data_IF_720525763931
#
_entry.id   IF_720525763931
#
_cell.length_a   1.000
_cell.length_b   1.000
_cell.length_c   1.000
_cell.angle_alpha   90.00
_cell.angle_beta   90.00
_cell.angle_gamma   90.00
#
_symmetry.space_group_name_H-M   'P 1'
#
loop_
_entity.id
_entity.type
_entity.pdbx_description
1 polymer ?
#
# COMPACT_ATOMS: atom_id res chain seq x y z
N UNK A 1 -17.73 3.04 5.30
CA UNK A 1 -17.69 2.86 6.59
C UNK A 1 -18.37 4.15 7.12
N UNK A 2 -19.10 4.74 7.67
CA UNK A 2 -19.82 6.15 8.34
C UNK A 2 -18.94 6.57 9.70
N UNK A 3 -18.24 6.99 9.89
CA UNK A 3 -17.41 8.01 11.05
C UNK A 3 -18.61 8.14 12.38
N UNK A 4 -19.82 8.78 11.74
CA UNK A 4 -20.46 8.54 13.04
C UNK A 4 -21.15 7.70 13.28
N UNK A 5 -21.06 6.30 13.00
CA UNK A 5 -22.03 5.69 13.57
C UNK A 5 -21.23 4.13 13.83
N UNK A 6 -19.62 4.74 13.63
CA UNK A 6 -18.53 3.50 14.32
C UNK A 6 -17.96 3.54 15.56
N UNK A 7 -18.65 2.61 15.88
CA UNK A 7 -18.37 1.97 17.07
C UNK A 7 -16.87 1.72 17.21
N UNK A 8 -16.10 1.83 18.66
CA UNK A 8 -14.86 1.77 19.26
C UNK A 8 -14.58 0.17 18.93
N UNK A 9 -15.67 -0.66 19.27
CA UNK A 9 -15.25 -2.31 18.93
C UNK A 9 -15.30 -2.89 17.77
N UNK A 10 -16.16 -2.14 16.90
CA UNK A 10 -16.42 -2.92 15.46
C UNK A 10 -15.01 -2.03 14.68
N UNK A 11 -15.00 -0.68 14.98
CA UNK A 11 -13.62 -0.76 15.08
C UNK A 11 -11.64 -1.41 14.78
N UNK A 12 -12.09 -2.27 15.71
CA UNK A 12 -11.42 -2.67 16.59
C UNK A 12 -11.56 -4.31 15.80
N UNK A 13 -12.65 -4.48 15.81
CA UNK A 13 -13.05 -6.08 14.93
C UNK A 13 -12.23 -6.00 13.85
N UNK A 14 -12.68 -4.89 12.49
CA UNK A 14 -12.16 -4.50 11.22
C UNK A 14 -10.63 -4.68 11.54
N UNK A 15 -9.68 -3.48 12.54
CA UNK A 15 -8.66 -3.62 12.75
C UNK A 15 -7.80 -4.93 12.56
N UNK A 16 -8.60 -5.81 13.53
CA UNK A 16 -7.95 -7.45 14.15
C UNK A 16 -7.96 -7.81 12.54
N UNK A 17 -8.97 -7.56 11.64
CA UNK A 17 -8.64 -8.64 10.41
C UNK A 17 -7.69 -8.68 9.21
N UNK A 18 -6.64 -6.90 9.53
CA UNK A 18 -5.74 -6.58 9.19
C UNK A 18 -4.32 -6.68 9.32
N UNK A 19 -4.29 -7.72 11.02
CA UNK A 19 -3.54 -7.89 11.83
C UNK A 19 -2.11 -8.81 11.40
N UNK A 20 -1.39 -7.96 11.02
CA UNK A 20 0.20 -9.11 10.69
C UNK A 20 1.11 -9.26 11.79
N UNK A 21 0.81 -8.70 12.87
CA UNK A 21 1.98 -8.73 13.86
C UNK A 21 1.61 -9.56 15.32
N UNK A 22 0.29 -10.61 14.93
CA UNK A 22 0.11 -11.42 16.17
C UNK A 22 1.11 -13.01 15.34
N UNK A 23 1.57 -12.99 16.49
CA UNK A 23 2.70 -14.41 16.15
C UNK A 23 4.55 -14.15 15.71
N UNK A 24 4.49 -12.77 15.47
CA UNK A 24 5.47 -12.34 15.30
C UNK A 24 6.13 -11.56 16.08
N UNK A 25 7.59 -11.82 16.43
CA UNK A 25 7.87 -10.92 17.57
C UNK A 25 7.69 -12.11 18.98
N UNK A 26 8.29 -11.35 20.23
CA UNK A 26 7.97 -12.05 21.28
C UNK A 26 6.81 -11.01 21.95
N UNK A 27 5.34 -11.82 22.55
CA UNK A 27 4.56 -11.12 22.67
C UNK A 27 3.98 -10.07 22.27
N UNK A 28 3.76 -9.08 23.04
CA UNK A 28 3.36 -7.70 22.34
C UNK A 28 4.13 -6.87 21.86
N UNK A 29 5.41 -7.52 22.17
CA UNK A 29 6.33 -6.20 21.43
C UNK A 29 6.56 -5.45 20.20
N UNK A 30 6.01 -6.36 19.05
CA UNK A 30 6.06 -5.57 17.70
C UNK A 30 4.97 -4.61 17.84
N UNK A 31 3.85 -4.97 18.54
CA UNK A 31 2.88 -4.16 18.15
C UNK A 31 2.94 -2.94 19.09
N UNK A 32 3.32 -2.95 20.33
CA UNK A 32 3.95 -1.79 21.18
C UNK A 32 5.29 -1.28 20.31
N UNK A 33 6.18 -1.74 19.82
CA UNK A 33 7.34 -1.19 18.56
C UNK A 33 6.27 -0.26 17.74
N UNK A 34 5.48 -0.28 17.23
CA UNK A 34 4.35 -0.36 16.55
C UNK A 34 4.26 0.89 17.02
N UNK A 35 3.07 1.24 17.59
CA UNK A 35 2.29 2.37 18.54
C UNK A 35 3.57 3.53 18.35
N UNK A 36 4.91 2.54 19.57
CA UNK A 36 5.74 3.99 19.33
C UNK A 36 6.13 4.60 18.51
N UNK A 37 6.90 3.91 17.06
CA UNK A 37 7.11 4.64 15.57
C UNK A 37 5.64 5.46 15.26
N UNK A 38 4.52 5.11 15.49
CA UNK A 38 4.09 6.03 14.90
C UNK A 38 3.58 6.98 15.87
N UNK A 39 3.63 7.22 17.01
CA UNK A 39 3.53 8.51 17.82
C UNK A 39 4.53 8.73 17.86
N UNK A 40 6.06 8.54 17.67
CA UNK A 40 7.14 9.64 16.86
C UNK A 40 7.13 10.10 15.75
N UNK A 41 6.33 9.70 14.69
CA UNK A 41 6.00 10.04 13.38
C UNK A 41 4.71 11.20 13.24
N UNK A 42 3.93 11.27 14.46
CA UNK A 42 2.65 12.65 14.92
C UNK A 42 3.78 13.64 14.90
N UNK A 43 4.50 13.28 16.34
CA UNK A 43 5.57 14.40 17.27
C UNK A 43 6.45 14.81 15.61
N UNK A 44 6.56 14.00 14.79
CA UNK A 44 7.69 14.54 13.59
C UNK A 44 6.73 15.68 12.39
N UNK A 45 5.41 14.77 12.18
CA UNK A 45 4.38 15.57 11.45
C UNK A 45 4.06 17.42 11.97
N UNK A 46 4.01 17.76 13.26
CA UNK A 46 3.99 18.80 13.95
C UNK A 46 5.23 19.37 14.22
N UNK A 47 6.36 19.00 14.25
CA UNK A 47 7.75 19.34 14.27
C UNK A 47 8.01 19.88 12.87
N UNK A 48 7.91 18.95 11.62
CA UNK A 48 7.38 19.85 10.20
C UNK A 48 6.79 21.31 9.79
N UNK A 49 5.55 20.68 10.24
CA UNK A 49 4.24 22.12 9.91
C UNK A 49 5.13 23.54 10.96
N UNK A 50 5.61 23.10 12.11
CA UNK A 50 6.30 24.38 13.06
C UNK A 50 7.49 24.99 12.19
N UNK A 51 8.57 24.01 12.07
CA UNK A 51 9.81 24.40 10.82
C UNK A 51 9.40 25.02 9.71
N UNK A 52 8.32 24.54 9.30
CA UNK A 52 8.36 24.49 7.38
C UNK A 52 7.13 25.36 7.01
N UNK A 53 6.40 25.83 8.33
CA UNK A 53 5.18 26.69 7.97
C UNK A 53 4.24 26.83 7.04
N UNK A 54 4.32 27.30 6.02
CA UNK A 54 3.03 27.66 4.73
C UNK A 54 4.07 26.63 3.53
N UNK A 55 5.16 26.31 3.82
CA UNK A 55 5.79 24.95 2.91
C UNK A 55 5.50 23.69 2.70
N UNK A 56 4.54 23.15 4.14
CA UNK A 56 4.65 21.87 4.63
C UNK A 56 2.95 21.82 4.01
N UNK A 57 2.40 21.49 3.05
CA UNK A 57 0.92 21.41 2.26
C UNK A 57 0.33 19.95 2.48
N UNK A 58 1.25 19.05 3.28
CA UNK A 58 0.47 17.94 3.14
C UNK A 58 0.28 17.05 5.10
N UNK A 59 0.46 18.34 5.63
CA UNK A 59 -0.03 17.86 7.42
C UNK A 59 -1.23 17.74 7.74
N UNK A 60 -2.32 18.19 6.90
CA UNK A 60 -3.62 16.91 7.54
C UNK A 60 -3.78 15.80 6.91
N UNK A 61 -3.26 15.45 5.98
CA UNK A 61 -3.27 14.09 5.73
C UNK A 61 -2.22 13.46 6.37
N UNK A 62 -1.38 13.97 6.71
CA UNK A 62 -0.21 13.34 7.42
C UNK A 62 -0.26 13.07 8.39
N UNK A 63 -1.19 13.91 9.38
CA UNK A 63 -1.95 13.86 10.82
C UNK A 63 -2.87 12.94 11.10
N UNK A 64 -3.65 12.82 10.10
CA UNK A 64 -4.91 12.02 9.97
C UNK A 64 -4.52 10.61 9.50
N UNK A 65 -3.07 10.18 8.73
CA UNK A 65 -2.78 9.17 8.57
C UNK A 65 -2.10 8.50 10.21
N UNK A 66 -1.38 9.38 10.89
CA UNK A 66 -0.52 9.02 12.31
C UNK A 66 -1.82 8.67 13.01
N UNK A 67 -2.56 9.05 13.45
CA UNK A 67 -3.63 9.08 14.05
C UNK A 67 -4.27 7.38 14.22
N UNK A 68 -4.71 7.08 13.17
CA UNK A 68 -5.13 6.41 12.62
C UNK A 68 -4.42 4.92 12.81
N UNK A 69 -3.04 5.36 12.35
CA UNK A 69 -2.00 4.45 12.40
C UNK A 69 -1.87 4.28 14.02
N UNK A 70 -1.46 5.33 14.98
CA UNK A 70 -1.06 5.01 16.36
C UNK A 70 -2.96 4.60 17.25
N UNK A 71 -3.92 4.91 16.39
CA UNK A 71 -5.29 4.03 16.66
C UNK A 71 -5.34 2.25 16.52
N UNK A 72 -4.81 2.42 15.61
CA UNK A 72 -4.87 0.77 14.90
C UNK A 72 -4.07 -0.41 16.02
N UNK A 73 -2.37 0.40 16.28
CA UNK A 73 -1.88 -0.19 17.10
C UNK A 73 -2.01 -0.26 18.70
N UNK A 74 -2.74 0.68 19.05
CA UNK A 74 -3.64 1.00 20.31
C UNK A 74 -4.46 -1.04 20.02
N UNK A 75 -5.57 -0.44 19.43
CA UNK A 75 -6.48 -1.44 19.44
C UNK A 75 -5.78 -2.56 19.03
N UNK A 76 -5.07 -3.22 17.97
CA UNK A 76 -4.32 -4.29 18.15
C UNK A 76 -3.72 -5.19 19.62
N UNK A 77 -3.05 -3.76 20.38
CA UNK A 77 -2.52 -4.31 21.57
C UNK A 77 -3.46 -4.72 22.32
N UNK A 78 -4.67 -3.90 22.62
CA UNK A 78 -5.98 -3.68 23.32
C UNK A 78 -6.73 -5.18 22.75
N UNK A 79 -7.14 -5.86 21.58
CA UNK A 79 -7.44 -7.06 21.03
C UNK A 79 -6.13 -8.20 21.42
N UNK A 80 -4.96 -8.22 21.33
CA UNK A 80 -4.59 -9.37 21.70
C UNK A 80 -4.30 -9.77 23.21
N UNK A 81 -4.50 -8.74 24.10
CA UNK A 81 -4.91 -8.46 25.45
C UNK A 81 -6.34 -9.14 26.27
N UNK A 82 -6.80 -9.50 25.21
CA UNK A 82 -8.19 -9.86 25.45
C UNK A 82 -9.28 -8.70 25.81
N UNK A 83 -8.94 -7.38 25.89
CA UNK A 83 -9.20 -6.17 25.87
C UNK A 83 -9.82 -5.45 25.22
N UNK A 84 -11.20 -4.79 25.05
CA UNK A 84 -12.30 -4.39 24.06
C UNK A 84 -11.95 -2.84 24.36
N UNK A 85 -11.83 -2.32 22.88
CA UNK A 85 -11.68 -1.38 22.64
C UNK A 85 -12.06 0.43 23.72
N UNK A 86 -13.39 -0.21 23.75
CA UNK A 86 -14.16 0.63 24.66
C UNK A 86 -14.01 0.62 26.01
N UNK A 87 -13.42 -0.57 26.48
CA UNK A 87 -13.13 -0.45 28.04
C UNK A 87 -12.01 0.41 28.20
N UNK A 88 -11.63 0.85 27.26
CA UNK A 88 -10.22 1.73 27.19
C UNK A 88 -10.39 3.24 27.84
N UNK A 89 -11.88 3.75 27.05
CA UNK A 89 -12.35 4.95 27.30
C UNK A 89 -13.05 4.66 28.24
N UNK A 90 -13.49 3.72 29.51
CA UNK A 90 -14.27 3.74 30.51
C UNK A 90 -14.23 5.32 31.45
N UNK A 91 -13.04 6.19 31.92
CA UNK A 91 -13.16 7.30 32.11
C UNK A 91 -13.69 8.72 30.95
N UNK A 92 -13.56 8.43 29.67
CA UNK A 92 -14.11 9.28 28.99
C UNK A 92 -15.78 9.05 28.92
N UNK A 93 -16.40 7.84 29.36
CA UNK A 93 -17.72 7.57 28.63
C UNK A 93 -18.70 7.22 30.13
N UNK A 94 -19.87 7.95 30.58
CA UNK A 94 -20.57 8.23 31.85
C UNK A 94 -21.81 7.45 31.39
N UNK A 95 -21.82 6.92 30.29
CA UNK A 95 -23.51 6.84 30.15
C UNK A 95 -23.61 5.09 30.02
N UNK A 96 -23.72 3.99 30.65
CA UNK A 96 -23.53 2.68 30.64
C UNK A 96 -24.80 2.19 29.85
N UNK A 97 -24.78 1.54 29.18
CA UNK A 97 -25.65 0.73 28.13
C UNK A 97 -26.09 0.74 27.02
N UNK A 98 -25.06 1.39 26.34
CA UNK A 98 -24.92 2.29 24.34
C UNK A 98 -23.57 2.56 24.35
N UNK A 99 -23.42 1.20 22.79
CA UNK A 99 -22.13 1.43 22.46
C UNK A 99 -21.25 2.65 22.28
N UNK A 100 -20.08 3.06 22.57
CA UNK A 100 -19.16 3.82 22.09
C UNK A 100 -19.02 4.33 21.02
N UNK A 101 -19.66 5.47 20.34
CA UNK A 101 -19.09 5.55 18.92
C UNK A 101 -18.32 6.83 18.96
N UNK A 102 -17.39 6.93 17.73
CA UNK A 102 -15.90 7.93 17.78
C UNK A 102 -16.54 8.68 18.06
N UNK A 103 -17.82 9.34 17.73
CA UNK A 103 -18.69 10.66 17.34
C UNK A 103 -19.24 11.30 19.36
N UNK A 104 -19.45 10.48 19.63
CA UNK A 104 -19.29 10.48 21.02
C UNK A 104 -18.28 10.20 21.82
N UNK A 105 -17.15 10.33 21.64
CA UNK A 105 -15.79 10.12 22.01
C UNK A 105 -15.25 11.33 22.00
N UNK A 106 -15.74 12.18 20.51
CA UNK A 106 -15.38 13.77 19.83
C UNK A 106 -16.62 14.91 19.86
N UNK A 107 -17.95 14.95 20.61
CA UNK A 107 -18.82 15.39 20.35
C UNK A 107 -18.76 16.63 19.59
N UNK A 108 -17.67 17.33 19.56
CA UNK A 108 -17.25 18.88 19.38
C UNK A 108 -16.55 18.31 18.09
N UNK A 109 -17.33 18.49 16.85
CA UNK A 109 -16.75 18.67 15.25
C UNK A 109 -15.80 19.40 15.75
N UNK A 110 -14.55 18.77 15.31
CA UNK A 110 -13.06 19.46 15.42
C UNK A 110 -13.46 20.78 13.97
N UNK A 111 -13.03 22.02 14.58
CA UNK A 111 -12.54 23.31 13.60
C UNK A 111 -11.10 22.76 13.08
N UNK A 112 -10.90 22.91 11.95
CA UNK A 112 -9.70 22.43 11.32
C UNK A 112 -8.79 23.54 11.68
N UNK A 113 -7.93 23.01 12.09
CA UNK A 113 -6.64 24.05 12.55
C UNK A 113 -5.46 23.77 11.55
N UNK A 114 -5.30 24.98 11.22
CA UNK A 114 -3.92 25.17 9.77
C UNK A 114 -2.60 25.02 10.23
N UNK A 115 -2.80 25.11 11.59
CA UNK A 115 -1.05 25.30 12.78
C UNK A 115 -1.19 24.31 13.62
N UNK A 116 -0.72 23.70 14.09
CA UNK A 116 -0.47 22.89 15.58
C UNK A 116 -0.02 23.84 16.69
N UNK A 117 -0.92 23.80 17.39
CA UNK A 117 -1.15 24.75 19.18
C UNK A 117 0.33 24.31 19.66
N UNK A 118 0.83 24.93 20.78
CA UNK A 118 1.44 24.71 21.69
C UNK A 118 0.74 23.20 22.85
N UNK A 119 -0.60 23.66 23.08
CA UNK A 119 -1.09 22.57 23.85
C UNK A 119 -1.31 21.27 23.13
N UNK A 120 -1.43 20.92 21.29
CA UNK A 120 -1.23 19.76 20.93
C UNK A 120 0.20 19.57 21.36
N UNK A 121 1.17 19.98 21.29
CA UNK A 121 2.55 19.34 20.87
C UNK A 121 3.11 19.10 22.68
N UNK A 122 2.43 19.27 23.55
CA UNK A 122 2.40 19.18 25.08
C UNK A 122 1.86 17.96 25.02
N UNK A 123 0.36 17.80 24.85
CA UNK A 123 0.03 16.71 24.58
C UNK A 123 0.13 15.51 24.18
N UNK A 124 0.55 15.66 22.89
CA UNK A 124 1.36 14.73 22.06
C UNK A 124 3.20 14.24 22.77
N UNK A 125 3.55 15.10 23.56
CA UNK A 125 4.93 14.89 24.20
C UNK A 125 4.37 13.85 25.16
N UNK A 126 3.09 13.93 25.95
CA UNK A 126 2.26 13.19 27.08
C UNK A 126 1.80 11.61 26.42
N UNK A 127 1.70 11.87 25.17
CA UNK A 127 1.22 10.44 25.06
C UNK A 127 2.85 9.30 24.49
N UNK A 128 3.73 10.46 24.09
CA UNK A 128 4.83 9.76 23.82
C UNK A 128 5.74 9.11 24.68
N UNK A 129 5.40 10.40 25.85
CA UNK A 129 5.98 9.37 27.21
C UNK A 129 5.34 8.12 27.71
N UNK A 130 3.47 8.04 27.78
CA UNK A 130 3.23 7.17 28.47
C UNK A 130 3.17 5.73 27.39
N UNK A 131 3.41 6.06 25.93
CA UNK A 131 3.89 4.60 25.26
C UNK A 131 5.14 4.42 25.48
N UNK A 132 6.11 5.52 25.61
CA UNK A 132 7.65 4.95 26.04
C UNK A 132 7.70 4.39 27.02
N UNK A 133 6.63 4.44 28.74
CA UNK A 133 6.73 4.01 29.46
C UNK A 133 5.93 2.21 28.98
N UNK A 134 5.48 2.12 28.19
CA UNK A 134 4.40 0.64 28.18
C UNK A 134 5.86 0.16 27.47
N UNK A 135 6.78 0.64 26.33
CA UNK A 135 7.64 0.28 25.47
C UNK A 135 8.98 -0.09 26.41
N UNK A 136 9.28 0.12 26.92
CA UNK A 136 10.57 0.38 28.43
C UNK A 136 10.45 -1.10 29.25
N UNK A 137 9.14 -1.62 29.16
CA UNK A 137 8.62 -2.68 30.31
C UNK A 137 8.91 -4.20 29.41
N UNK A 138 9.52 -4.22 28.74
CA UNK A 138 9.66 -5.49 27.27
C UNK A 138 8.20 -5.78 26.91
N UNK A 139 8.12 -6.34 25.72
CA UNK A 139 6.56 -6.79 25.52
C UNK A 139 6.54 -8.48 26.08
N UNK A 140 7.26 -9.20 26.56
CA UNK A 140 7.07 -10.23 27.20
C UNK A 140 6.62 -10.16 28.77
N UNK A 141 6.95 -8.77 29.58
CA UNK A 141 6.66 -8.30 30.57
C UNK A 141 5.52 -7.55 30.49
N UNK A 142 4.95 -6.97 29.36
CA UNK A 142 3.61 -6.63 29.01
C UNK A 142 2.63 -7.42 28.80
N UNK A 143 3.08 -8.43 28.34
CA UNK A 143 1.81 -9.58 28.28
C UNK A 143 1.69 -10.57 29.61
N UNK A 144 2.46 -10.64 30.61
CA UNK A 144 2.58 -11.09 32.05
C UNK A 144 1.82 -10.64 32.37
N UNK A 145 1.36 -8.87 32.21
CA UNK A 145 1.31 -7.91 33.17
C UNK A 145 0.01 -8.31 33.78
N UNK A 146 -0.71 -7.64 35.06
CA UNK A 146 -1.70 -7.73 35.45
C UNK A 146 -2.74 -6.94 34.54
N UNK A 147 -4.02 -7.44 34.30
CA UNK A 147 -5.10 -6.60 33.32
C UNK A 147 -5.42 -5.54 33.47
N UNK A 148 -5.55 -5.04 34.83
CA UNK A 148 -5.66 -3.78 35.81
C UNK A 148 -4.76 -3.02 35.23
N UNK A 149 -3.49 -3.03 35.77
CA UNK A 149 -2.21 -2.33 35.47
C UNK A 149 -2.60 -2.24 33.80
N UNK A 150 -2.91 -3.04 32.83
CA UNK A 150 -2.21 -3.07 31.14
C UNK A 150 -3.74 -1.94 31.05
N UNK A 151 -4.71 -2.47 31.50
CA UNK A 151 -5.82 -1.21 31.34
C UNK A 151 -5.78 -0.24 31.31
N UNK A 152 -5.12 -0.02 32.61
CA UNK A 152 -5.21 1.63 32.90
C UNK A 152 -3.99 2.38 32.25
N UNK A 153 -2.88 1.42 32.02
CA UNK A 153 -1.82 2.16 30.89
C UNK A 153 -2.62 2.77 29.71
N UNK A 154 -3.08 1.39 29.02
CA UNK A 154 -3.51 1.68 27.76
C UNK A 154 -5.25 2.82 27.74
N UNK A 155 -5.58 2.85 28.73
CA UNK A 155 -6.66 4.14 29.08
C UNK A 155 -6.04 5.46 29.08
N UNK A 156 -4.44 5.33 29.53
CA UNK A 156 -3.73 7.02 29.79
C UNK A 156 -3.60 7.17 27.85
N UNK A 157 -3.13 6.24 27.26
CA UNK A 157 -2.62 6.22 25.97
C UNK A 157 -3.70 6.33 25.43
N UNK A 158 -4.77 6.16 25.18
CA UNK A 158 -6.27 6.21 24.72
C UNK A 158 -6.61 7.90 25.13
N UNK A 159 -6.63 8.03 25.92
CA UNK A 159 -6.64 9.43 26.47
C UNK A 159 -6.18 10.60 25.72
N UNK A 160 -4.81 10.67 26.37
CA UNK A 160 -3.27 11.08 25.12
C UNK A 160 -4.00 11.10 23.74
N UNK A 161 -4.44 10.02 22.62
CA UNK A 161 -4.53 10.02 21.38
C UNK A 161 -5.76 10.83 21.27
N UNK A 162 -6.45 10.75 22.11
CA UNK A 162 -8.15 11.17 21.63
C UNK A 162 -8.01 12.99 22.19
N UNK A 163 -7.22 13.47 23.56
CA UNK A 163 -7.18 14.67 23.41
C UNK A 163 -5.97 15.38 22.79
N UNK A 164 -5.05 14.54 21.83
CA UNK A 164 -3.95 15.74 21.15
C UNK A 164 -4.72 15.97 19.79
N UNK A 165 -5.78 14.42 18.77
CA UNK A 165 -6.92 14.48 17.99
C UNK A 165 -7.55 15.41 17.77
N UNK A 166 -8.43 15.61 19.05
CA UNK A 166 -9.19 16.76 19.33
C UNK A 166 -8.72 18.42 19.13
N UNK A 167 -7.81 18.42 19.61
CA UNK A 167 -6.62 19.76 19.87
C UNK A 167 -6.10 19.75 18.32
N UNK A 168 -5.66 18.81 17.66
CA UNK A 168 -5.12 18.86 16.10
C UNK A 168 -6.25 19.34 15.53
N UNK A 169 -7.31 19.24 15.61
CA UNK A 169 -8.43 19.25 14.70
C UNK A 169 -8.61 18.82 13.69
N UNK A 170 -8.74 17.20 14.16
CA UNK A 170 -8.63 15.79 13.38
C UNK A 170 -10.06 14.29 13.86
N UNK A 171 -11.04 14.78 13.46
CA UNK A 171 -11.43 13.67 13.81
C UNK A 171 -11.21 12.03 13.76
N UNK A 172 -10.84 11.51 15.12
CA UNK A 172 -10.22 10.22 15.36
C UNK A 172 -11.25 9.00 14.51
N UNK A 173 -12.87 9.52 14.52
CA UNK A 173 -13.86 8.64 13.39
C UNK A 173 -13.16 8.52 12.01
N UNK A 174 -13.13 9.67 11.77
CA UNK A 174 -12.61 9.96 10.04
C UNK A 174 -11.42 9.03 9.81
N UNK A 175 -10.28 9.31 10.84
CA UNK A 175 -9.13 8.87 11.05
C UNK A 175 -9.30 7.19 11.25
N UNK A 176 -9.96 6.99 11.64
CA UNK A 176 -9.98 5.39 12.37
C UNK A 176 -10.60 4.64 10.94
N UNK A 177 -11.49 5.54 10.08
CA UNK A 177 -11.92 4.86 8.80
C UNK A 177 -11.41 4.81 7.75
N UNK A 178 -10.38 5.70 7.75
CA UNK A 178 -9.41 6.08 6.78
C UNK A 178 -8.33 4.97 6.62
N UNK A 179 -7.80 4.70 8.06
CA UNK A 179 -6.85 3.78 8.05
C UNK A 179 -7.16 2.10 8.05
N UNK A 180 -8.90 2.11 8.16
CA UNK A 180 -9.41 0.46 7.64
C UNK A 180 -9.07 0.43 6.69
N UNK A 181 -9.69 1.42 5.87
CA UNK A 181 -9.74 1.60 4.08
C UNK A 181 -8.04 1.58 3.77
N UNK A 182 -7.54 2.14 4.54
CA UNK A 182 -5.39 2.25 3.67
C UNK A 182 -4.92 0.39 4.41
N UNK A 183 -5.66 -0.38 5.68
CA UNK A 183 -4.89 -1.12 6.02
C UNK A 183 -5.30 -2.63 4.75
N UNK A 184 -7.21 -2.14 4.22
CA UNK A 184 -7.52 -3.33 3.53
C UNK A 184 -6.67 -2.81 1.98
N UNK A 185 -6.72 -1.75 1.63
CA UNK A 185 -5.86 -1.67 0.25
C UNK A 185 -5.00 -2.45 0.32
N UNK A 186 -4.47 -2.76 1.06
CA UNK A 186 -3.06 -4.01 1.16
C UNK A 186 -3.42 -5.45 1.80
N UNK A 187 -4.05 -5.28 3.09
CA UNK A 187 -4.36 -6.64 3.62
C UNK A 187 -5.90 -7.35 3.45
N UNK A 188 -6.29 -7.53 2.03
CA UNK A 188 -7.78 -7.42 2.44
C UNK A 188 -8.31 -9.17 2.90
N UNK A 189 -9.44 -8.94 3.31
CA UNK A 189 -10.48 -9.98 3.42
C UNK A 189 -10.38 -10.79 2.38
N UNK A 190 -11.30 -10.39 1.48
CA UNK A 190 -11.02 -10.89 -0.04
C UNK A 190 -10.48 -10.57 -0.69
N UNK A 191 -9.53 -11.23 -1.51
CA UNK A 191 -8.58 -11.09 -2.28
C UNK A 191 -9.67 -10.90 -4.33
N UNK A 192 -10.75 -10.65 -3.99
CA UNK A 192 -11.17 -10.62 -5.50
C UNK A 192 -10.83 -8.96 -6.36
N UNK A 193 -9.87 -9.19 -7.63
CA UNK A 193 -9.58 -8.18 -8.16
C UNK A 193 -11.19 -7.48 -8.77
N UNK A 194 -11.02 -5.91 -8.97
CA UNK A 194 -11.42 -4.97 -9.44
C UNK A 194 -11.86 -5.71 -10.73
N UNK A 195 -12.74 -5.33 -11.63
CA UNK A 195 -13.37 -5.44 -13.19
C UNK A 195 -12.35 -5.20 -13.77
N UNK A 196 -11.97 -5.69 -15.14
CA UNK A 196 -11.03 -5.26 -16.40
C UNK A 196 -11.69 -3.81 -16.64
N UNK A 197 -10.28 -3.09 -16.99
CA UNK A 197 -10.66 -1.09 -16.72
C UNK A 197 -11.31 -1.39 -19.02
N UNK A 198 -11.47 -2.69 -19.51
CA UNK A 198 -11.41 -2.52 -20.89
C UNK A 198 -13.01 -3.54 -21.26
N UNK A 199 -13.93 -3.93 -20.23
CA UNK A 199 -14.90 -4.85 -20.35
C UNK A 199 -16.67 -4.32 -20.94
N UNK A 200 -16.40 -2.93 -21.25
CA UNK A 200 -17.47 -2.64 -22.18
C UNK A 200 -16.62 -1.79 -23.30
N UNK A 201 -15.86 -2.32 -23.53
CA UNK A 201 -15.18 -1.67 -25.07
C UNK A 201 -15.05 -3.00 -26.18
N UNK A 202 -15.11 -2.11 -27.31
CA UNK A 202 -15.34 -3.54 -28.78
C UNK A 202 -13.94 -4.35 -28.33
N UNK A 203 -13.93 -5.53 -28.91
CA UNK A 203 -13.11 -6.93 -28.76
C UNK A 203 -11.93 -6.14 -29.33
N UNK A 204 -11.55 -5.46 -30.48
CA UNK A 204 -10.84 -5.03 -30.77
C UNK A 204 -10.13 -3.41 -30.16
N UNK A 205 -10.64 -3.49 -29.11
CA UNK A 205 -9.87 -2.74 -28.41
C UNK A 205 -9.58 -2.90 -27.32
N UNK A 206 -9.81 -4.58 -26.88
CA UNK A 206 -9.20 -5.08 -25.41
C UNK A 206 -8.42 -5.51 -25.64
N UNK A 207 -7.46 -5.88 -24.41
CA UNK A 207 -6.10 -6.71 -24.42
C UNK A 207 -7.09 -8.05 -24.43
N UNK A 208 -6.19 -8.87 -24.93
CA UNK A 208 -6.78 -10.03 -25.35
C UNK A 208 -6.60 -10.91 -23.62
N UNK A 209 -7.86 -11.61 -23.78
CA UNK A 209 -7.87 -12.32 -22.45
C UNK A 209 -6.92 -13.33 -22.21
N UNK A 210 -6.43 -13.70 -23.20
CA UNK A 210 -4.82 -15.06 -23.18
C UNK A 210 -3.90 -14.67 -24.25
N UNK A 211 -2.87 -14.50 -23.41
CA UNK A 211 -1.63 -13.32 -24.77
C UNK A 211 -0.38 -14.83 -23.99
N UNK A 212 -0.04 -15.29 -25.49
CA UNK A 212 1.31 -16.01 -25.45
C UNK A 212 2.35 -15.15 -26.04
N UNK A 213 3.42 -14.79 -25.10
CA UNK A 213 4.37 -13.64 -25.20
C UNK A 213 5.76 -14.38 -25.40
N UNK A 214 6.65 -14.80 -26.37
CA UNK A 214 7.65 -15.47 -26.58
C UNK A 214 9.08 -14.29 -26.50
N UNK A 215 10.09 -14.22 -25.78
CA UNK A 215 10.97 -13.73 -25.02
C UNK A 215 12.22 -14.31 -25.29
N UNK A 216 13.29 -14.10 -26.34
CA UNK A 216 14.46 -14.41 -26.63
C UNK A 216 15.54 -13.70 -27.38
N UNK A 217 16.91 -14.08 -27.03
CA UNK A 217 18.13 -13.24 -27.29
C UNK A 217 18.31 -13.58 -28.58
N UNK A 218 19.07 -12.86 -29.29
CA UNK A 218 19.95 -13.37 -30.62
C UNK A 218 20.91 -12.39 -30.86
N UNK A 219 21.83 -12.67 -31.29
CA UNK A 219 22.87 -11.97 -31.32
C UNK A 219 22.34 -11.49 -33.14
N UNK A 220 23.28 -10.73 -33.01
CA UNK A 220 23.35 -9.69 -34.69
C UNK A 220 24.67 -9.24 -34.72
N UNK A 221 25.89 -9.64 -35.26
CA UNK A 221 26.78 -9.34 -35.06
C UNK A 221 27.46 -9.34 -33.62
N UNK A 222 28.55 -8.20 -32.87
CA UNK A 222 28.62 -8.45 -32.11
C UNK A 222 28.05 -8.17 -30.94
N UNK A 223 26.60 -7.24 -30.96
CA UNK A 223 25.75 -7.38 -30.37
C UNK A 223 24.31 -8.08 -29.84
N UNK A 224 24.39 -8.14 -28.90
CA UNK A 224 23.13 -9.19 -28.57
C UNK A 224 21.77 -8.50 -28.42
N UNK A 225 20.76 -8.61 -29.23
CA UNK A 225 19.19 -8.23 -28.50
C UNK A 225 18.38 -9.32 -28.21
N UNK A 226 17.09 -8.43 -27.43
CA UNK A 226 16.15 -9.02 -26.93
C UNK A 226 14.74 -9.15 -28.36
N UNK A 227 14.62 -10.02 -28.80
CA UNK A 227 13.35 -10.22 -29.97
C UNK A 227 12.04 -10.81 -28.84
N UNK A 228 10.58 -10.35 -29.41
CA UNK A 228 9.35 -10.90 -28.76
C UNK A 228 8.85 -10.90 -29.92
N UNK A 229 7.76 -12.17 -29.83
CA UNK A 229 6.78 -12.50 -30.46
C UNK A 229 5.60 -12.96 -29.76
N UNK A 230 4.62 -12.56 -30.05
CA UNK A 230 2.91 -12.86 -29.92
C UNK A 230 2.67 -13.61 -30.89
N UNK A 231 2.11 -14.51 -30.87
CA UNK A 231 1.53 -15.92 -31.25
C UNK A 231 2.03 -16.06 -32.89
N UNK A 232 3.64 -16.01 -32.65
CA UNK A 232 4.38 -16.13 -33.74
C UNK A 232 4.90 -15.08 -34.60
N UNK A 233 3.85 -13.78 -34.53
CA UNK A 233 4.52 -12.77 -35.38
C UNK A 233 5.59 -11.93 -34.30
N UNK A 234 6.33 -11.86 -34.91
CA UNK A 234 7.60 -10.30 -34.19
C UNK A 234 6.79 -9.33 -34.03
N UNK A 235 7.12 -8.53 -32.26
CA UNK A 235 5.85 -7.58 -31.79
C UNK A 235 7.02 -6.28 -31.24
N UNK A 236 7.15 -4.91 -31.68
CA UNK A 236 7.86 -4.14 -30.89
C UNK A 236 9.54 -4.00 -31.48
N UNK A 237 10.27 -3.04 -31.03
CA UNK A 237 11.87 -3.12 -31.32
C UNK A 237 12.98 -4.04 -31.00
N UNK A 238 13.78 -4.16 -31.13
CA UNK A 238 14.57 -5.13 -30.73
C UNK A 238 15.13 -4.56 -29.85
N UNK A 239 15.23 -5.32 -28.47
CA UNK A 239 15.49 -4.29 -27.19
C UNK A 239 17.65 -4.38 -27.00
N UNK A 240 18.47 -3.57 -26.37
CA UNK A 240 19.43 -3.75 -25.43
C UNK A 240 19.43 -3.20 -24.22
N UNK A 241 20.53 -3.27 -23.27
CA UNK A 241 20.01 -2.39 -22.06
C UNK A 241 20.43 -1.89 -22.05
N UNK A 242 20.99 -0.28 -23.45
CA UNK A 242 21.04 0.54 -23.47
C UNK A 242 22.20 1.54 -22.32
N UNK A 243 22.80 0.67 -21.51
CA UNK A 243 23.67 1.16 -20.27
C UNK A 243 25.22 0.55 -20.98
N UNK A 244 26.20 1.26 -20.15
CA UNK A 244 27.11 1.25 -20.31
C UNK A 244 27.70 -0.17 -19.81
N UNK A 245 27.25 -0.39 -18.38
CA UNK A 245 27.24 -1.72 -17.54
C UNK A 245 26.25 -2.82 -18.25
N UNK A 246 26.48 -3.99 -18.52
CA UNK A 246 25.23 -5.20 -18.28
C UNK A 246 24.54 -5.24 -17.11
N UNK A 247 23.07 -5.08 -17.37
CA UNK A 247 22.25 -4.90 -16.33
C UNK A 247 20.97 -5.86 -16.75
N UNK A 248 20.80 -6.29 -17.64
CA UNK A 248 19.57 -7.32 -18.53
C UNK A 248 18.14 -6.49 -18.86
N UNK A 249 18.43 -4.69 -18.29
CA UNK A 249 17.16 -4.00 -18.73
C UNK A 249 16.26 -4.57 -19.86
N UNK A 250 17.53 -5.17 -20.64
CA UNK A 250 16.35 -5.64 -22.00
C UNK A 250 15.36 -6.75 -21.77
N UNK A 251 15.37 -7.14 -20.73
CA UNK A 251 13.75 -8.08 -20.26
C UNK A 251 12.94 -7.19 -19.63
N UNK A 252 13.32 -5.63 -19.49
CA UNK A 252 12.04 -5.17 -18.89
C UNK A 252 10.49 -5.68 -18.96
N UNK A 253 10.35 -5.44 -20.21
CA UNK A 253 9.14 -5.92 -20.93
C UNK A 253 7.83 -6.75 -19.97
N UNK A 254 8.98 -7.82 -19.63
CA UNK A 254 8.15 -8.90 -18.32
C UNK A 254 7.31 -8.11 -17.66
N UNK A 255 7.51 -6.81 -17.11
CA UNK A 255 6.97 -5.97 -15.99
C UNK A 255 5.79 -5.49 -16.75
N UNK A 256 6.07 -5.08 -17.66
CA UNK A 256 4.46 -4.70 -18.51
C UNK A 256 3.73 -5.46 -18.64
N UNK A 257 3.95 -6.79 -18.88
CA UNK A 257 2.63 -7.74 -19.34
C UNK A 257 2.52 -8.38 -17.97
N UNK A 258 3.27 -8.26 -16.55
CA UNK A 258 2.72 -8.60 -15.25
C UNK A 258 1.78 -7.50 -15.44
N UNK A 259 1.91 -6.18 -15.58
CA UNK A 259 0.71 -5.60 -15.31
C UNK A 259 -0.20 -5.45 -16.14
N UNK A 260 -0.44 -5.42 -16.99
CA UNK A 260 -1.63 -6.27 -18.26
C UNK A 260 -2.22 -7.34 -17.48
N UNK A 261 -1.57 -8.36 -17.30
CA UNK A 261 -1.84 -9.55 -17.00
C UNK A 261 -2.63 -9.23 -15.60
N UNK A 262 -2.22 -8.84 -14.71
CA UNK A 262 -2.82 -8.95 -12.99
C UNK A 262 -3.51 -7.56 -12.99
N UNK A 263 -3.47 -5.99 -13.23
CA UNK A 263 -3.55 -5.18 -13.38
C UNK A 263 -5.13 -4.96 -14.31
N UNK A 264 -4.74 -5.33 -15.52
CA UNK A 264 -5.35 -5.25 -16.73
C UNK A 264 -5.07 -3.87 -17.41
N UNK A 265 -4.43 -3.34 -17.01
CA UNK A 265 -3.97 -1.89 -16.92
C UNK A 265 -2.11 -2.07 -17.71
N UNK A 266 -1.76 -1.42 -18.76
CA UNK A 266 -0.40 -1.28 -19.29
C UNK A 266 -0.71 -0.61 -20.82
N UNK A 267 -0.80 0.44 -20.58
CA UNK A 267 -0.42 1.62 -21.92
C UNK A 267 0.38 1.31 -23.21
N UNK A 268 1.40 0.42 -22.16
CA UNK A 268 2.24 0.63 -23.41
C UNK A 268 2.42 -1.24 -24.09
N UNK A 269 1.67 -1.97 -23.41
CA UNK A 269 1.21 -3.27 -23.82
C UNK A 269 0.19 -2.71 -25.30
N UNK A 270 -1.01 -1.96 -24.87
CA UNK A 270 -2.05 -1.70 -25.46
C UNK A 270 -1.65 -1.10 -26.65
N UNK A 271 -0.62 -0.14 -26.56
CA UNK A 271 0.37 0.49 -27.89
C UNK A 271 1.41 -0.01 -28.80
N UNK A 272 1.92 -1.08 -27.69
CA UNK A 272 2.23 -2.39 -28.68
C UNK A 272 1.75 -3.20 -29.41
N UNK A 273 0.38 -3.50 -28.84
CA UNK A 273 -0.51 -4.62 -29.73
C UNK A 273 -1.29 -4.26 -30.66
N UNK A 274 -1.26 -2.53 -30.94
CA UNK A 274 -2.49 -0.99 -31.36
C UNK A 274 -3.91 -1.73 -31.06
N UNK A 275 -3.99 -2.20 -29.62
CA UNK A 275 -5.42 -2.10 -29.08
C UNK A 275 -5.66 -1.28 -28.15
N UNK A 276 -5.48 0.20 -28.72
CA UNK A 276 -5.59 1.62 -27.48
C UNK A 276 -7.47 1.44 -27.94
N UNK A 277 -7.89 2.07 -27.00
CA UNK A 277 -9.47 2.45 -26.43
C UNK A 277 -9.73 3.70 -27.63
N UNK A 278 -9.66 3.53 -28.87
CA UNK A 278 -9.78 4.57 -29.79
C UNK A 278 -11.43 4.87 -29.72
N UNK A 279 -12.40 4.10 -29.66
CA UNK A 279 -14.02 4.36 -29.34
C UNK A 279 -14.19 5.83 -28.84
N UNK A 280 -13.12 6.16 -27.12
CA UNK A 280 -13.44 6.87 -26.16
C UNK A 280 -12.51 7.81 -26.38
N UNK A 281 -12.46 9.21 -27.34
CA UNK A 281 -11.31 9.67 -27.16
C UNK A 281 -10.59 10.29 -26.12
N UNK A 282 -11.82 10.44 -24.72
CA UNK A 282 -10.86 10.98 -23.37
C UNK A 282 -10.16 9.93 -22.74
N UNK A 283 -10.41 8.12 -23.26
CA UNK A 283 -10.13 7.43 -22.59
C UNK A 283 -8.61 7.06 -23.72
N UNK A 284 -8.59 7.31 -24.84
CA UNK A 284 -7.30 7.09 -25.56
C UNK A 284 -6.26 8.09 -25.47
N UNK A 285 -6.69 9.20 -25.18
CA UNK A 285 -5.54 10.40 -24.67
C UNK A 285 -5.31 10.31 -23.32
N UNK A 286 -5.99 10.53 -22.41
CA UNK A 286 -5.88 10.04 -20.92
C UNK A 286 -5.12 8.63 -20.40
N UNK A 287 -5.49 8.18 -21.32
CA UNK A 287 -5.60 6.94 -19.95
C UNK A 287 -4.86 5.46 -21.27
N UNK A 288 -4.68 5.50 -21.91
CA UNK A 288 -3.77 5.08 -23.20
C UNK A 288 -2.72 5.92 -23.97
N UNK A 289 -2.80 7.00 -23.67
CA UNK A 289 -1.90 8.12 -24.21
C UNK A 289 -0.41 7.91 -24.10
N UNK A 290 0.32 8.93 -24.70
CA UNK A 290 1.65 9.29 -24.47
C UNK A 290 2.49 9.30 -23.12
N UNK A 291 1.51 10.04 -22.34
CA UNK A 291 1.82 10.36 -20.87
C UNK A 291 1.63 9.23 -20.46
N UNK A 292 0.64 8.13 -20.23
CA UNK A 292 0.35 7.08 -19.90
C UNK A 292 1.18 5.71 -20.05
N UNK A 293 1.67 5.99 -20.77
CA UNK A 293 2.87 4.81 -21.71
C UNK A 293 4.09 5.28 -20.70
N UNK A 294 4.33 6.94 -20.96
CA UNK A 294 6.18 7.58 -20.10
C UNK A 294 5.83 7.03 -18.80
N UNK A 295 4.26 6.94 -18.31
CA UNK A 295 4.25 6.61 -16.61
C UNK A 295 4.66 5.27 -15.92
N UNK A 296 3.71 4.62 -16.99
CA UNK A 296 4.17 3.09 -17.43
C UNK A 296 5.31 2.60 -16.79
N UNK A 297 6.09 3.23 -17.95
CA UNK A 297 7.94 2.79 -18.34
C UNK A 297 8.40 3.20 -16.86
N UNK A 298 8.13 4.41 -16.66
CA UNK A 298 8.83 4.96 -15.65
C UNK A 298 8.42 3.95 -14.15
N UNK A 299 7.20 3.59 -13.78
CA UNK A 299 6.88 2.26 -12.76
C UNK A 299 7.67 1.63 -13.16
N UNK A 300 8.29 1.00 -14.53
CA UNK A 300 9.29 -0.34 -14.41
C UNK A 300 10.51 0.17 -14.67
N UNK A 301 10.83 1.31 -14.84
CA UNK A 301 12.22 1.31 -13.85
C UNK A 301 12.08 1.82 -12.70
N UNK A 302 11.48 2.04 -11.77
CA UNK A 302 11.69 2.63 -10.82
C UNK A 302 11.74 1.19 -9.77
N UNK A 303 10.65 0.14 -10.30
CA UNK A 303 10.53 -1.21 -9.47
C UNK A 303 11.78 -2.50 -9.89
N UNK A 304 12.16 -1.87 -11.30
CA UNK A 304 13.28 -2.51 -11.79
C UNK A 304 14.78 -1.98 -11.32
N UNK A 305 14.85 -0.43 -10.42
CA UNK A 305 15.97 -0.20 -9.79
C UNK A 305 16.15 -0.59 -7.83
N UNK A 306 14.66 -1.06 -7.68
CA UNK A 306 14.22 -1.03 -6.53
C UNK A 306 14.81 -2.75 -6.34
N UNK A 307 13.76 -3.56 -7.12
CA UNK A 307 14.07 -4.96 -7.61
C UNK A 307 15.81 -5.39 -7.18
N UNK A 308 16.54 -4.15 -8.66
CA UNK A 308 17.97 -5.06 -8.19
C UNK A 308 18.52 -4.70 -6.90
N UNK A 309 18.38 -3.86 -5.70
CA UNK A 309 18.80 -3.52 -4.42
C UNK A 309 18.52 -4.91 -3.69
N UNK A 310 17.35 -5.53 -3.79
CA UNK A 310 16.82 -6.62 -3.06
C UNK A 310 17.00 -8.13 -3.88
N UNK A 311 18.10 -8.16 -4.34
CA UNK A 311 17.97 -9.58 -5.24
C UNK A 311 16.77 -9.78 -6.12
N UNK A 312 16.29 -9.20 -6.77
CA UNK A 312 14.80 -9.42 -7.47
C UNK A 312 13.96 -9.54 -7.13
N UNK A 313 13.88 -9.62 -5.92
CA UNK A 313 12.68 -9.98 -4.88
C UNK A 313 12.27 -11.49 -4.81
N UNK A 314 13.81 -11.88 -5.07
CA UNK A 314 14.20 -13.60 -4.77
C UNK A 314 13.63 -14.31 -3.52
N UNK A 315 12.15 -15.41 -3.82
CA UNK A 315 12.07 -16.18 -2.34
C UNK A 315 11.32 -15.13 -1.42
N UNK A 316 10.52 -14.09 -2.08
CA UNK A 316 9.53 -12.85 -0.75
C UNK A 316 8.05 -13.23 -1.65
N UNK A 317 7.48 -13.27 -0.74
CA UNK A 317 6.16 -12.88 -1.30
C UNK A 317 5.40 -11.23 -1.13
N UNK A 318 6.33 -10.45 -0.30
CA UNK A 318 6.01 -9.67 -0.15
C UNK A 318 6.80 -8.49 -0.23
N UNK A 319 6.38 -6.89 -0.73
CA UNK A 319 7.41 -5.93 -1.24
C UNK A 319 7.22 -4.99 -0.36
N UNK A 320 8.21 -4.01 0.39
CA UNK A 320 8.08 -3.16 1.19
C UNK A 320 6.76 -1.86 0.94
N UNK A 321 6.69 -1.58 1.57
CA UNK A 321 5.54 -0.73 1.80
C UNK A 321 5.68 0.33 0.96
N UNK A 322 7.03 1.12 1.30
CA UNK A 322 7.50 2.65 0.61
C UNK A 322 7.14 2.29 -0.24
N UNK A 323 7.65 1.22 -1.62
CA UNK A 323 7.98 0.64 -3.04
C UNK A 323 6.28 1.16 -3.32
N UNK A 324 5.54 -0.01 -2.80
CA UNK A 324 3.83 0.02 -2.91
C UNK A 324 3.29 1.61 -3.05
N UNK A 325 3.52 2.99 -2.00
CA UNK A 325 3.42 4.38 -1.89
C UNK A 325 3.64 4.58 -2.97
N UNK A 326 5.17 4.74 -2.82
CA UNK A 326 5.51 5.45 -4.53
C UNK A 326 4.80 4.87 -5.81
N UNK A 327 5.01 4.06 -6.08
CA UNK A 327 4.45 3.46 -7.24
C UNK A 327 2.64 4.11 -7.28
N UNK A 328 2.07 4.12 -6.63
CA UNK A 328 0.42 4.34 -6.32
C UNK A 328 0.83 6.08 -6.38
N UNK A 329 2.03 6.88 -6.31
CA UNK A 329 2.14 7.67 -6.77
C UNK A 329 1.98 8.09 -7.64
N UNK A 330 3.03 7.56 -8.73
CA UNK A 330 3.35 7.46 -10.10
C UNK A 330 2.26 7.65 -10.79
N UNK A 331 0.89 6.47 -10.73
CA UNK A 331 -0.29 6.34 -11.21
C UNK A 331 -1.45 6.94 -10.65
N UNK A 332 -1.31 8.20 -10.07
CA UNK A 332 -2.33 8.88 -9.69
C UNK A 332 -2.87 9.97 -10.45
N UNK A 333 -4.17 9.79 -11.01
CA UNK A 333 -4.57 10.40 -11.75
C UNK A 333 -4.88 9.69 -13.24
N UNK A 334 -4.62 7.62 -13.46
CA UNK A 334 -4.82 7.11 -14.21
C UNK A 334 -6.09 6.10 -13.37
N UNK A 335 -6.53 5.31 -14.89
CA UNK A 335 -7.44 4.18 -13.95
C UNK A 335 -7.01 3.03 -13.16
N UNK A 336 -5.70 3.24 -13.01
CA UNK A 336 -4.52 1.58 -12.37
C UNK A 336 -4.77 3.03 -11.01
N UNK A 337 -4.84 3.64 -10.66
CA UNK A 337 -4.75 4.40 -9.97
C UNK A 337 -5.67 3.44 -8.35
N UNK A 338 -7.23 3.22 -9.00
CA UNK A 338 -8.13 2.21 -8.75
C UNK A 338 -7.49 1.12 -8.05
N UNK A 339 -6.62 0.00 -8.52
CA UNK A 339 -6.43 -0.93 -8.31
C UNK A 339 -5.57 -0.89 -6.89
N UNK A 340 -6.25 -1.82 -5.99
CA UNK A 340 -5.71 -1.97 -4.48
C UNK A 340 -4.14 -2.42 -4.51
N UNK A 341 -3.38 -1.70 -3.42
CA UNK A 341 -2.21 -1.74 -3.46
C UNK A 341 -1.87 -3.51 -3.25
N UNK A 342 -2.34 -4.43 -2.72
CA UNK A 342 -2.36 -5.87 -3.13
C UNK A 342 -1.98 -6.52 -4.34
N UNK A 343 -2.69 -5.83 -5.48
CA UNK A 343 -2.94 -6.50 -6.60
C UNK A 343 -1.79 -5.73 -7.39
N UNK A 344 -1.12 -4.29 -6.80
CA UNK A 344 0.08 -3.79 -7.36
C UNK A 344 1.30 -4.59 -6.85
N UNK A 345 1.22 -5.14 -5.22
CA UNK A 345 2.55 -6.04 -4.91
C UNK A 345 2.60 -7.57 -5.73
N UNK A 346 1.23 -8.06 -6.04
CA UNK A 346 1.01 -9.30 -6.95
C UNK A 346 1.76 -8.70 -8.54
N UNK A 347 1.60 -7.87 -8.96
CA UNK A 347 2.14 -7.42 -10.69
C UNK A 347 3.42 -7.36 -10.55
N UNK A 348 4.00 -6.65 -9.57
CA UNK A 348 5.46 -6.55 -9.14
C UNK A 348 6.11 -7.59 -9.06
N UNK A 349 6.16 -8.40 -8.38
CA UNK A 349 6.20 -9.85 -7.94
C UNK A 349 6.49 -11.03 -9.14
N UNK A 350 4.84 -10.96 -9.51
CA UNK A 350 5.33 -11.67 -10.69
C UNK A 350 6.18 -11.20 -12.03
N UNK A 351 5.87 -9.85 -12.20
CA UNK A 351 6.97 -9.40 -13.28
C UNK A 351 8.57 -9.19 -13.30
N UNK A 352 8.74 -9.42 -11.55
CA UNK A 352 9.94 -9.90 -11.65
C UNK A 352 10.33 -11.09 -11.67
N UNK A 353 9.42 -12.44 -11.04
CA UNK A 353 9.57 -13.96 -11.50
C UNK A 353 9.85 -13.89 -13.20
N UNK A 354 9.21 -13.88 -13.66
CA UNK A 354 9.61 -13.54 -15.16
C UNK A 354 10.33 -13.11 -15.77
N UNK A 355 11.24 -11.39 -15.27
CA UNK A 355 12.67 -11.09 -15.31
C UNK A 355 13.49 -12.35 -15.10
N UNK A 356 13.37 -12.87 -13.66
CA UNK A 356 14.21 -13.46 -13.00
C UNK A 356 14.77 -14.88 -14.36
N UNK A 357 13.34 -15.48 -14.49
CA UNK A 357 13.58 -16.12 -15.31
C UNK A 357 13.92 -16.49 -16.24
N UNK A 358 14.09 -15.39 -17.25
CA UNK A 358 14.68 -14.56 -18.41
C UNK A 358 15.81 -14.52 -18.60
N UNK A 359 16.42 -13.47 -17.13
CA UNK A 359 17.48 -12.91 -17.32
C UNK A 359 18.61 -14.31 -17.24
N UNK A 360 18.31 -15.95 -16.79
CA UNK A 360 18.72 -17.07 -16.18
C UNK A 360 19.06 -17.51 -17.61
N UNK A 361 17.65 -17.98 -17.84
CA UNK A 361 17.71 -18.71 -19.12
C UNK A 361 17.78 -17.91 -20.92
N UNK A 362 18.37 -16.75 -20.89
CA UNK A 362 18.15 -15.68 -22.16
C UNK A 362 16.82 -15.49 -23.09
N UNK A 363 15.49 -16.63 -22.61
CA UNK A 363 14.59 -17.17 -23.35
C UNK A 363 13.42 -17.33 -22.69
N UNK A 364 12.16 -17.37 -23.02
CA UNK A 364 10.91 -17.63 -22.11
C UNK A 364 9.61 -17.46 -22.87
N UNK A 365 8.78 -18.31 -22.67
CA UNK A 365 7.46 -17.78 -22.94
C UNK A 365 6.65 -17.39 -21.61
N UNK A 366 6.08 -16.11 -22.07
CA UNK A 366 5.26 -15.82 -20.57
C UNK A 366 3.50 -16.11 -21.27
N UNK A 367 3.10 -16.69 -20.56
CA UNK A 367 1.05 -16.92 -20.84
C UNK A 367 0.49 -16.09 -19.85
N UNK A 368 0.34 -15.10 -20.63
CA UNK A 368 -1.17 -14.47 -19.43
C UNK A 368 -2.23 -14.57 -19.89
N UNK A 369 -3.33 -14.46 -18.63
CA UNK A 369 -4.47 -15.11 -18.48
C UNK A 369 -5.01 -13.75 -17.81
N UNK A 370 -5.73 -12.73 -18.31
CA UNK A 370 -6.32 -11.69 -17.93
C UNK A 370 -7.61 -11.93 -17.27
N UNK A 371 -7.87 -12.90 -17.41
CA UNK A 371 -9.39 -13.03 -16.46
C UNK A 371 -8.98 -13.59 -15.06
N UNK A 372 -7.63 -14.55 -15.42
CA UNK A 372 -7.32 -15.12 -14.10
C UNK A 372 -6.43 -13.76 -13.31
N UNK A 373 -6.08 -12.86 -13.62
CA UNK A 373 -5.08 -11.62 -13.36
C UNK A 373 -3.82 -12.16 -12.97
N UNK A 374 -3.23 -13.33 -13.81
CA UNK A 374 -1.95 -14.00 -13.57
C UNK A 374 -1.10 -14.16 -15.06
N UNK A 375 0.25 -14.35 -14.85
CA UNK A 375 0.96 -14.24 -15.80
C UNK A 375 1.99 -15.61 -14.99
N UNK A 376 2.72 -16.49 -15.87
CA UNK A 376 3.38 -17.55 -15.64
C UNK A 376 4.30 -17.58 -16.90
N UNK A 377 5.48 -18.40 -16.47
CA UNK A 377 6.53 -18.51 -17.32
C UNK A 377 6.97 -19.85 -17.26
N UNK A 378 7.02 -20.05 -18.56
CA UNK A 378 7.22 -21.32 -19.54
C UNK A 378 9.25 -21.56 -20.21
N UNK A 379 9.62 -22.56 -20.14
CA UNK A 379 10.91 -22.89 -20.97
C UNK A 379 10.17 -22.76 -22.83
N UNK A 380 11.15 -21.79 -23.54
CA UNK A 380 10.72 -21.87 -24.66
C UNK A 380 11.80 -22.81 -25.52
N UNK A 381 11.22 -23.96 -26.19
CA UNK A 381 12.04 -24.82 -26.77
C UNK A 381 13.33 -24.51 -27.93
N UNK A 382 13.97 -24.83 -28.02
CA UNK A 382 15.21 -24.21 -28.83
C UNK A 382 14.52 -24.03 -30.14
#
# INVERSE_FOLDING_TARGET
MDASTLTLNDYQIAAETTDKTRGKGVGLGLPILGLFGETGSLLSEVKKKQRDANAYDSYEGGVLEEFGDSLWYLAIIAAQAEIKLEELAADLHHSAGTPLTFQRLQPQHSLRMPFPTTEVSRTLLKLANAVGNLADEQGEAVSKMDRTVLVTKLSVIFRHLVDAATEAGVDLGEAAVHNISKALDKWPVDRTPPALFDVDFPEEERLPRRLQIEIFERKSGEKTFVYQRCNGVNIGDRLTDNNIVEDFYRFHDAFHYAYAAVLGWSPVTRALLKVKRKSKTKVDDGEDGLRAIIVEEGVAAYVFSRAKQHSFFEGRDEVDLNLLKTVKGFVQGFESESCPLWLWEQAILTGNAAYRFLKERRRGRLVLDLDKRSMIVQELVP
#
